data_IF_163906684510
#
_entry.id   IF_163906684510
#
_cell.length_a   1.000
_cell.length_b   1.000
_cell.length_c   1.000
_cell.angle_alpha   90.00
_cell.angle_beta   90.00
_cell.angle_gamma   90.00
#
_symmetry.space_group_name_H-M   'P 1'
#
loop_
_entity.id
_entity.type
_entity.pdbx_description
1 polymer ?
#
# COMPACT_ATOMS: atom_id res chain seq x y z
N UNK A 1 2.89 34.64 -35.25
CA UNK A 1 3.17 32.85 -35.01
C UNK A 1 3.93 32.35 -33.30
N UNK A 2 3.24 32.33 -32.23
CA UNK A 2 4.27 31.95 -31.34
C UNK A 2 4.12 30.04 -31.48
N UNK A 3 5.38 29.59 -31.24
CA UNK A 3 5.21 28.34 -31.19
C UNK A 3 4.97 28.13 -29.77
N UNK A 4 3.98 27.56 -29.01
CA UNK A 4 3.88 27.55 -27.30
C UNK A 4 4.41 25.97 -27.86
N UNK A 5 5.32 25.96 -27.04
CA UNK A 5 6.54 24.76 -26.71
C UNK A 5 5.45 23.72 -25.85
N UNK A 6 4.62 23.03 -26.50
CA UNK A 6 4.28 22.16 -25.25
C UNK A 6 5.36 21.37 -24.59
N UNK A 7 5.71 21.75 -23.14
CA UNK A 7 6.29 21.22 -22.08
C UNK A 7 5.70 19.78 -21.69
N UNK A 8 6.35 18.60 -22.40
CA UNK A 8 5.88 17.21 -22.17
C UNK A 8 6.14 17.47 -20.63
N UNK A 9 5.06 16.67 -19.84
CA UNK A 9 4.89 16.57 -18.21
C UNK A 9 4.97 14.91 -18.07
N UNK A 10 5.30 15.05 -16.95
CA UNK A 10 6.29 13.53 -16.85
C UNK A 10 5.13 12.42 -16.79
N UNK A 11 3.88 12.51 -16.59
CA UNK A 11 3.36 11.54 -17.08
C UNK A 11 2.24 11.32 -18.24
N UNK A 12 2.74 12.19 -19.19
CA UNK A 12 1.93 12.58 -20.41
C UNK A 12 2.52 11.29 -21.32
N UNK A 13 1.11 10.65 -21.54
CA UNK A 13 1.35 9.31 -22.48
C UNK A 13 2.01 8.11 -21.21
N UNK A 14 2.40 7.96 -20.29
CA UNK A 14 2.31 6.86 -19.38
C UNK A 14 0.94 6.16 -20.02
N UNK A 15 0.97 4.49 -19.20
CA UNK A 15 0.11 3.85 -19.47
C UNK A 15 -0.62 3.36 -17.61
N UNK A 16 -1.74 3.12 -17.52
CA UNK A 16 -2.42 2.33 -16.44
C UNK A 16 -1.94 1.10 -17.29
N UNK A 17 -0.69 0.28 -16.24
CA UNK A 17 0.14 -1.09 -16.78
C UNK A 17 -1.11 -1.62 -15.66
N UNK A 18 -1.56 -1.64 -14.51
CA UNK A 18 -2.26 -3.14 -13.89
C UNK A 18 -3.72 -2.05 -13.33
N UNK A 19 -4.69 -3.15 -13.73
CA UNK A 19 -6.31 -2.81 -13.96
C UNK A 19 -6.49 -4.21 -13.09
N UNK A 20 -7.20 -3.99 -11.66
CA UNK A 20 -7.79 -5.24 -11.01
C UNK A 20 -9.12 -4.89 -10.80
N UNK A 21 -9.99 -5.35 -11.42
CA UNK A 21 -11.63 -5.16 -10.98
C UNK A 21 -11.88 -4.92 -9.72
N UNK A 22 -12.74 -4.28 -9.05
CA UNK A 22 -13.11 -4.19 -8.04
C UNK A 22 -11.67 -3.76 -6.58
N UNK A 23 -10.71 -3.31 -7.31
CA UNK A 23 -9.59 -2.78 -6.33
C UNK A 23 -9.04 -1.63 -6.62
N UNK A 24 -8.27 -1.68 -7.62
CA UNK A 24 -7.56 -0.17 -8.34
C UNK A 24 -7.12 -0.55 -9.41
N UNK A 25 -6.84 1.12 -9.98
CA UNK A 25 -6.16 0.79 -11.37
C UNK A 25 -4.41 1.48 -10.65
N UNK A 26 -3.79 0.97 -11.52
CA UNK A 26 -2.08 1.66 -11.29
C UNK A 26 -1.59 2.19 -12.57
N UNK A 27 -0.83 3.53 -12.14
CA UNK A 27 -0.07 3.72 -13.49
C UNK A 27 1.22 4.84 -13.10
N UNK A 28 1.72 5.03 -13.97
CA UNK A 28 2.84 6.01 -13.27
C UNK A 28 4.44 5.17 -13.74
N UNK A 29 3.87 4.52 -13.86
CA UNK A 29 5.53 3.71 -14.82
C UNK A 29 6.17 4.04 -15.67
N UNK A 30 7.54 4.70 -15.49
CA UNK A 30 7.85 5.11 -17.18
C UNK A 30 8.29 3.91 -18.04
N UNK A 31 8.11 2.45 -17.62
CA UNK A 31 8.29 1.41 -18.73
C UNK A 31 7.18 1.22 -19.14
N UNK A 32 5.93 1.24 -18.47
CA UNK A 32 4.41 0.90 -18.34
C UNK A 32 4.70 -0.97 -18.58
N UNK A 33 5.32 -1.01 -17.53
CA UNK A 33 5.11 -3.05 -17.31
C UNK A 33 5.25 -2.78 -15.33
N UNK A 34 5.54 -2.05 -14.94
CA UNK A 34 5.30 -1.68 -13.11
C UNK A 34 6.67 -1.96 -12.78
N UNK A 35 7.73 -2.26 -13.90
CA UNK A 35 9.67 -2.20 -13.21
C UNK A 35 9.95 -0.68 -13.08
N UNK A 36 9.18 0.19 -13.85
CA UNK A 36 10.24 1.73 -14.13
C UNK A 36 10.24 1.89 -13.01
N UNK A 37 10.99 3.38 -12.27
CA UNK A 37 10.74 4.44 -11.29
C UNK A 37 11.19 5.20 -11.86
N UNK A 38 11.05 6.80 -11.15
CA UNK A 38 11.51 7.89 -11.99
C UNK A 38 13.09 8.15 -11.54
N UNK A 39 14.08 7.24 -11.29
CA UNK A 39 15.45 7.24 -10.78
C UNK A 39 15.85 7.90 -9.21
N UNK A 40 14.39 8.21 -8.45
CA UNK A 40 14.65 8.15 -7.12
C UNK A 40 13.55 7.69 -6.49
N UNK A 41 13.90 7.23 -4.74
CA UNK A 41 12.71 7.48 -4.21
C UNK A 41 12.58 8.20 -3.16
N UNK A 42 11.33 8.43 -1.98
CA UNK A 42 11.18 9.29 -1.36
C UNK A 42 10.37 8.69 -0.32
N UNK A 43 10.29 9.26 0.62
CA UNK A 43 9.76 8.77 2.23
C UNK A 43 8.27 8.33 2.29
N UNK A 44 7.32 7.70 3.15
CA UNK A 44 6.24 7.99 3.47
C UNK A 44 5.70 8.81 3.96
N UNK A 45 4.83 9.55 3.56
CA UNK A 45 3.93 10.72 4.79
C UNK A 45 2.73 10.38 4.98
N UNK A 46 2.69 9.86 6.27
CA UNK A 46 1.86 8.50 6.69
C UNK A 46 1.68 9.15 8.45
N UNK A 47 0.38 9.59 8.80
CA UNK A 47 0.39 9.61 10.48
C UNK A 47 -0.57 8.22 10.74
N UNK A 48 -0.06 7.54 11.20
CA UNK A 48 -0.68 6.22 12.02
C UNK A 48 -2.06 6.57 12.84
N UNK A 49 -1.45 7.50 13.32
CA UNK A 49 -3.08 8.28 14.70
C UNK A 49 -4.30 8.62 14.03
N UNK A 50 -3.94 9.41 13.04
CA UNK A 50 -5.23 9.74 12.38
C UNK A 50 -5.53 9.57 11.76
N UNK A 51 -5.55 7.49 11.50
CA UNK A 51 -5.98 6.95 10.65
C UNK A 51 -6.35 5.68 11.63
N UNK A 52 -6.27 5.79 13.30
CA UNK A 52 -6.17 5.29 14.24
C UNK A 52 -6.00 3.86 14.63
N UNK A 53 -4.33 3.96 13.65
CA UNK A 53 -4.02 2.60 13.80
C UNK A 53 -2.98 2.32 15.25
N UNK A 54 -2.81 3.03 15.71
CA UNK A 54 -2.60 3.42 17.40
C UNK A 54 -3.28 2.51 18.79
N UNK A 55 -4.69 3.16 17.89
CA UNK A 55 -5.45 2.02 19.23
C UNK A 55 -6.24 0.50 17.81
N UNK A 56 -5.97 -0.04 17.34
CA UNK A 56 -6.54 -0.98 16.99
C UNK A 56 -5.49 -2.03 16.42
N UNK A 57 -5.46 -3.60 17.67
CA UNK A 57 -5.01 -4.25 17.73
C UNK A 57 -5.01 -4.99 16.76
N UNK A 58 -3.55 -5.95 17.08
CA UNK A 58 -3.10 -6.84 15.76
C UNK A 58 -4.13 -7.92 15.79
N UNK A 59 -4.34 -8.53 17.16
CA UNK A 59 -5.57 -10.02 17.30
C UNK A 59 -6.41 -9.16 18.10
N UNK A 60 -7.21 -9.78 17.91
CA UNK A 60 -8.39 -9.79 18.63
C UNK A 60 -8.60 -11.30 18.98
N UNK A 61 -8.65 -11.21 20.50
CA UNK A 61 -8.82 -12.68 21.04
C UNK A 61 -10.34 -13.53 20.51
N UNK A 62 -11.19 -13.30 20.09
CA UNK A 62 -12.44 -13.64 19.61
C UNK A 62 -12.66 -13.72 18.13
N UNK A 63 -12.40 -12.59 17.19
CA UNK A 63 -12.47 -12.68 15.84
C UNK A 63 -11.19 -12.64 14.85
N UNK A 64 -9.57 -12.81 15.71
CA UNK A 64 -8.47 -13.15 15.16
C UNK A 64 -7.89 -12.30 14.98
N UNK A 65 -7.26 -12.30 13.58
CA UNK A 65 -5.99 -10.90 12.97
C UNK A 65 -7.08 -9.98 12.45
N UNK A 66 -6.13 -8.68 12.63
CA UNK A 66 -7.26 -7.43 12.58
C UNK A 66 -7.22 -7.93 10.78
N UNK A 67 -8.65 -6.74 10.27
CA UNK A 67 -8.67 -7.17 9.19
C UNK A 67 -7.65 -5.98 7.73
N UNK A 68 -7.21 -4.89 8.64
CA UNK A 68 -5.99 -4.25 8.17
C UNK A 68 -4.86 -4.92 7.74
N UNK A 69 -4.57 -5.87 8.37
CA UNK A 69 -3.42 -7.40 8.10
C UNK A 69 -3.71 -7.86 6.93
N UNK A 70 -4.63 -7.86 6.55
CA UNK A 70 -4.97 -8.66 5.15
C UNK A 70 -5.07 -9.99 4.72
N UNK A 71 -4.78 -10.52 6.30
CA UNK A 71 -4.10 -12.39 6.54
C UNK A 71 -5.39 -13.46 5.94
N UNK A 72 -4.34 -13.72 5.47
CA UNK A 72 -5.43 -15.47 4.24
C UNK A 72 -4.38 -16.52 5.03
N UNK A 73 -3.43 -17.00 5.35
CA UNK A 73 -3.30 -17.95 6.13
C UNK A 73 -2.42 -18.15 7.33
N UNK A 74 -1.98 -18.75 7.87
CA UNK A 74 -1.21 -18.95 8.92
C UNK A 74 0.15 -18.75 8.97
N UNK A 75 0.71 -19.27 7.82
CA UNK A 75 2.06 -18.45 6.98
C UNK A 75 2.12 -17.45 7.11
N UNK A 76 0.88 -16.29 6.44
CA UNK A 76 1.02 -15.11 5.99
C UNK A 76 1.17 -13.94 7.07
N UNK A 77 0.18 -14.86 8.49
CA UNK A 77 -0.03 -14.40 9.39
C UNK A 77 1.63 -14.15 10.25
N UNK A 78 2.24 -15.12 10.32
CA UNK A 78 3.72 -15.62 10.40
C UNK A 78 4.54 -14.81 10.15
N UNK A 79 4.82 -14.51 9.20
CA UNK A 79 5.55 -13.33 8.09
C UNK A 79 5.06 -12.22 8.48
N UNK A 80 3.80 -11.99 8.43
CA UNK A 80 3.73 -10.16 8.53
C UNK A 80 3.69 -9.93 10.27
N UNK A 81 3.30 -10.42 11.09
CA UNK A 81 3.36 -10.48 12.31
C UNK A 81 4.10 -10.91 13.46
N UNK A 82 4.88 -12.24 12.81
CA UNK A 82 5.45 -13.00 14.41
C UNK A 82 7.16 -12.80 14.11
N UNK A 83 7.21 -12.96 12.37
CA UNK A 83 8.55 -12.86 11.76
C UNK A 83 9.08 -11.24 12.09
N UNK A 84 8.34 -9.79 12.19
CA UNK A 84 8.84 -8.78 12.27
C UNK A 84 9.10 -8.68 13.98
N UNK A 85 8.21 -9.45 14.81
CA UNK A 85 8.77 -9.24 16.34
C UNK A 85 9.81 -10.31 16.38
N UNK A 86 9.92 -11.51 15.92
CA UNK A 86 11.42 -12.35 16.07
C UNK A 86 12.89 -11.59 15.61
N UNK A 87 12.07 -10.51 14.83
CA UNK A 87 13.80 -10.09 14.24
C UNK A 87 13.83 -8.27 15.40
N UNK A 88 12.88 -8.43 15.77
CA UNK A 88 12.81 -7.09 16.97
C UNK A 88 13.58 -7.17 17.87
N UNK A 89 13.16 -8.85 18.28
CA UNK A 89 13.62 -9.53 19.58
C UNK A 89 14.54 -9.76 19.32
N UNK A 90 15.45 -9.80 18.49
CA UNK A 90 17.06 -10.04 17.82
C UNK A 90 17.07 -11.83 18.37
N UNK A 91 15.80 -12.65 17.85
CA UNK A 91 16.00 -14.41 18.01
C UNK A 91 16.53 -14.84 16.80
N UNK A 92 17.50 -15.44 17.11
CA UNK A 92 18.83 -16.16 16.00
C UNK A 92 18.34 -17.47 16.44
N UNK A 93 17.75 -18.06 16.56
CA UNK A 93 17.28 -19.78 16.37
C UNK A 93 16.06 -20.20 16.91
N UNK A 94 15.58 -21.42 16.61
CA UNK A 94 14.25 -22.17 17.08
C UNK A 94 14.57 -22.39 18.57
N UNK A 95 15.54 -22.59 19.28
CA UNK A 95 15.52 -22.82 20.97
C UNK A 95 15.35 -21.75 21.48
N UNK A 96 15.81 -20.68 21.07
CA UNK A 96 15.37 -19.24 21.59
C UNK A 96 14.08 -18.68 21.15
N UNK A 97 14.01 -19.12 20.12
CA UNK A 97 12.48 -18.83 19.77
C UNK A 97 11.41 -19.66 20.60
N UNK A 98 12.03 -21.01 20.85
CA UNK A 98 10.78 -21.54 21.66
C UNK A 98 10.79 -21.33 23.22
N UNK A 99 12.21 -20.88 23.66
CA UNK A 99 12.08 -20.16 25.23
C UNK A 99 11.42 -18.87 25.40
N UNK A 100 10.86 -17.66 24.46
CA UNK A 100 10.42 -17.32 24.24
C UNK A 100 8.91 -16.84 23.85
N UNK A 101 8.44 -18.30 23.92
CA UNK A 101 7.09 -18.04 22.98
C UNK A 101 5.82 -17.54 23.99
N UNK A 102 6.07 -17.20 25.29
CA UNK A 102 5.08 -16.42 25.91
C UNK A 102 5.18 -15.17 25.95
N UNK A 103 6.68 -14.55 25.80
CA UNK A 103 6.56 -12.91 25.43
C UNK A 103 6.44 -12.76 24.14
N UNK A 104 6.59 -13.65 22.86
CA UNK A 104 5.92 -13.35 21.61
C UNK A 104 4.37 -13.25 21.35
N UNK A 105 4.03 -14.38 22.72
CA UNK A 105 2.12 -14.31 22.42
C UNK A 105 2.06 -13.13 23.39
N UNK A 106 2.41 -12.82 24.28
CA UNK A 106 2.37 -10.76 25.18
C UNK A 106 2.34 -10.26 24.19
N UNK A 107 3.17 -10.17 23.06
CA UNK A 107 3.55 -8.96 22.48
C UNK A 107 2.09 -9.07 21.52
N UNK A 108 1.80 -9.94 20.75
CA UNK A 108 1.00 -10.20 19.66
C UNK A 108 -0.17 -9.70 20.17
N UNK A 109 -0.28 -10.46 21.52
CA UNK A 109 -1.79 -9.99 21.58
C UNK A 109 -2.25 -8.49 22.73
N UNK A 110 -0.97 -7.62 22.70
CA UNK A 110 -0.51 -6.31 23.08
C UNK A 110 -0.92 -5.55 22.07
N UNK A 111 0.26 -5.34 21.02
CA UNK A 111 0.53 -4.53 20.06
C UNK A 111 -0.86 -3.80 18.86
N UNK A 112 -0.51 -2.64 18.70
CA UNK A 112 -1.38 -2.01 17.50
C UNK A 112 -1.01 -2.39 16.21
N UNK A 113 -1.82 -1.93 15.12
CA UNK A 113 -1.34 -2.39 13.77
C UNK A 113 -0.26 -1.11 13.77
N UNK A 114 -0.32 0.07 14.24
CA UNK A 114 0.53 0.92 14.54
C UNK A 114 1.77 0.61 15.17
N UNK A 115 2.54 -0.54 15.36
CA UNK A 115 3.55 -0.87 16.15
C UNK A 115 4.08 -1.97 15.56
N UNK A 116 2.71 -2.74 15.12
CA UNK A 116 2.82 -4.33 13.80
C UNK A 116 3.79 -3.45 12.81
N UNK A 117 3.47 -2.25 12.04
CA UNK A 117 3.72 -2.35 11.01
C UNK A 117 5.31 -1.32 11.04
N UNK A 118 5.25 -0.24 12.52
CA UNK A 118 6.76 0.36 12.47
C UNK A 118 7.77 -1.08 13.03
N UNK A 119 7.22 -2.34 13.22
CA UNK A 119 8.19 -3.50 13.42
C UNK A 119 9.11 -4.44 12.13
N UNK A 120 8.26 -3.48 11.00
CA UNK A 120 8.48 -3.72 9.03
C UNK A 120 8.97 -2.80 8.69
N UNK A 121 9.50 -1.93 9.29
CA UNK A 121 10.45 -0.60 9.26
C UNK A 121 9.38 0.64 8.76
N UNK A 122 8.46 0.33 8.96
CA UNK A 122 7.40 1.95 8.57
C UNK A 122 7.20 3.17 9.55
N UNK A 123 7.20 4.48 9.18
CA UNK A 123 7.86 6.05 10.30
C UNK A 123 6.34 6.37 9.73
N UNK A 124 6.11 7.21 10.51
CA UNK A 124 5.03 7.67 10.72
C UNK A 124 5.39 9.12 11.52
N UNK A 125 4.62 10.05 10.67
CA UNK A 125 4.69 11.42 10.80
C UNK A 125 3.32 12.00 11.80
N UNK A 126 3.44 12.05 13.08
CA UNK A 126 2.30 12.96 13.96
C UNK A 126 2.33 14.09 13.63
N UNK A 127 2.98 14.90 12.68
CA UNK A 127 2.51 16.43 12.32
C UNK A 127 1.58 16.87 10.88
N UNK A 128 1.84 15.71 9.98
CA UNK A 128 0.55 15.65 9.17
C UNK A 128 -0.65 14.82 9.64
N UNK A 129 -1.61 15.26 8.84
CA UNK A 129 -3.16 14.61 9.03
C UNK A 129 -2.66 13.51 7.16
N UNK A 130 -3.66 12.12 7.43
CA UNK A 130 -3.34 11.15 6.71
C UNK A 130 -4.81 11.26 6.23
N UNK A 131 -4.73 10.61 5.04
CA UNK A 131 -6.52 10.35 4.28
C UNK A 131 -6.77 9.01 4.33
N UNK A 132 -7.99 7.89 4.61
CA UNK A 132 -8.26 6.85 4.28
C UNK A 132 -8.10 6.32 3.15
N UNK A 133 -7.59 5.21 2.70
CA UNK A 133 -8.06 4.30 1.47
C UNK A 133 -9.30 3.96 0.82
N UNK A 134 -10.20 5.34 0.78
CA UNK A 134 -11.29 5.25 0.46
C UNK A 134 -11.30 5.06 -0.97
N UNK A 135 -12.81 4.78 -1.90
CA UNK A 135 -13.12 4.70 -3.01
C UNK A 135 -12.46 6.26 -3.54
N UNK A 136 -12.08 6.03 -4.58
CA UNK A 136 -11.67 7.33 -5.44
C UNK A 136 -10.31 7.91 -5.37
N UNK A 137 -9.61 7.46 -3.83
CA UNK A 137 -8.32 8.34 -3.34
C UNK A 137 -7.15 7.52 -4.30
N UNK A 138 -6.40 8.53 -4.43
CA UNK A 138 -5.38 8.56 -5.52
C UNK A 138 -3.35 7.94 -4.46
N UNK A 139 -3.46 6.81 -4.34
CA UNK A 139 -2.15 6.91 -3.42
C UNK A 139 -0.99 6.45 -4.12
N UNK A 140 0.31 6.86 -3.52
CA UNK A 140 1.68 6.02 -3.94
C UNK A 140 1.30 4.66 -3.75
N UNK A 141 1.84 3.88 -5.11
CA UNK A 141 2.69 2.73 -4.94
C UNK A 141 3.75 2.44 -4.90
N UNK A 142 4.03 1.57 -3.44
CA UNK A 142 5.44 1.16 -3.27
C UNK A 142 5.66 -0.30 -3.02
N UNK A 143 6.60 -0.52 -2.93
CA UNK A 143 7.08 -2.00 -2.40
C UNK A 143 7.46 -2.11 -1.08
N UNK A 144 6.96 -1.35 -0.22
CA UNK A 144 7.35 -1.38 0.96
C UNK A 144 7.76 0.19 2.08
N UNK A 145 8.49 0.03 3.04
CA UNK A 145 8.15 1.44 3.51
C UNK A 145 9.67 2.20 2.94
N UNK A 146 9.23 3.41 2.66
CA UNK A 146 10.19 4.64 2.45
C UNK A 146 10.82 4.02 0.68
N UNK A 147 9.80 3.76 0.07
CA UNK A 147 9.95 3.22 -1.11
C UNK A 147 9.01 3.82 -2.72
N UNK A 148 8.61 4.73 -2.03
CA UNK A 148 7.57 5.45 -3.11
C UNK A 148 8.52 6.40 -4.45
N UNK A 149 7.93 5.82 -5.45
CA UNK A 149 8.39 6.80 -6.69
C UNK A 149 7.77 7.32 -7.79
N UNK A 150 7.27 7.02 -8.53
CA UNK A 150 6.35 7.81 -9.97
C UNK A 150 5.15 6.81 -9.67
N UNK A 151 5.22 5.77 -9.48
CA UNK A 151 3.63 4.98 -9.48
C UNK A 151 3.08 5.03 -8.24
N UNK A 152 1.69 5.22 -9.11
CA UNK A 152 0.43 5.55 -7.82
C UNK A 152 -1.08 4.52 -8.56
N UNK A 153 -1.76 5.02 -7.21
CA UNK A 153 -2.99 3.74 -7.90
C UNK A 153 -4.23 4.70 -7.82
N UNK A 154 -5.47 4.55 -8.33
CA UNK A 154 -6.72 5.39 -7.48
C UNK A 154 -7.58 3.98 -8.02
N UNK A 155 -8.42 4.34 -6.10
CA UNK A 155 -9.21 2.74 -5.58
C UNK A 155 -10.27 2.88 -6.19
N UNK A 156 -11.05 1.53 -6.82
CA UNK A 156 -12.25 1.47 -7.13
C UNK A 156 -13.19 1.59 -5.93
N UNK A 157 -12.70 0.64 -4.80
CA UNK A 157 -13.39 0.48 -3.22
C UNK A 157 -12.44 0.86 -2.48
N UNK A 158 -13.01 0.96 -1.30
CA UNK A 158 -12.45 0.85 -0.07
C UNK A 158 -11.47 0.08 0.38
N UNK A 159 -10.06 0.22 0.19
CA UNK A 159 -8.98 -0.86 0.11
C UNK A 159 -8.54 -0.79 1.56
N UNK A 160 -9.21 -0.84 2.71
CA UNK A 160 -8.75 -0.62 4.30
C UNK A 160 -7.66 -1.71 4.82
N UNK A 161 -7.15 -2.83 3.94
CA UNK A 161 -5.57 -3.81 4.34
C UNK A 161 -4.53 -2.77 3.95
N UNK A 162 -4.73 -1.67 3.19
CA UNK A 162 -3.69 -1.10 2.84
C UNK A 162 -3.49 0.31 3.20
N UNK A 163 -4.12 0.30 4.59
CA UNK A 163 -4.35 1.36 5.29
C UNK A 163 -2.91 1.63 6.01
N UNK A 164 -2.12 2.89 6.06
CA UNK A 164 -0.85 3.06 7.01
C UNK A 164 0.21 2.61 6.25
N UNK A 165 0.27 1.86 5.31
CA UNK A 165 0.94 1.26 4.12
C UNK A 165 1.58 2.12 2.68
N UNK A 166 0.53 2.91 2.81
CA UNK A 166 0.71 4.11 1.11
C UNK A 166 0.23 5.35 1.26
N UNK A 167 1.17 6.09 0.62
CA UNK A 167 0.66 7.75 1.16
C UNK A 167 -0.10 8.01 0.42
N UNK A 168 -1.55 8.68 0.96
CA UNK A 168 -2.61 9.48 0.12
C UNK A 168 -2.01 10.86 -0.50
N UNK A 169 -2.09 10.86 -1.64
CA UNK A 169 -1.73 12.33 -1.88
C UNK A 169 -3.00 12.51 -2.79
N UNK A 170 -4.33 12.96 -3.03
CA UNK A 170 -5.65 13.22 -3.67
C UNK A 170 -6.68 11.89 -3.54
N UNK A 171 -7.57 12.62 -4.15
CA UNK A 171 -8.64 11.99 -4.63
C UNK A 171 -9.52 12.73 -6.18
N UNK A 172 -9.85 12.04 -6.51
CA UNK A 172 -10.72 12.14 -7.71
C UNK A 172 -12.11 12.93 -7.68
N UNK A 173 -12.45 14.30 -7.70
CA UNK A 173 -13.06 15.01 -7.96
C UNK A 173 -14.46 14.91 -8.70
N UNK A 174 -14.02 14.52 -10.02
CA UNK A 174 -14.98 14.76 -10.99
C UNK A 174 -14.20 13.37 -11.99
N UNK A 175 -15.12 12.91 -12.64
CA UNK A 175 -14.94 11.85 -13.63
C UNK A 175 -14.54 10.14 -12.97
N UNK A 176 -14.79 9.68 -12.26
CA UNK A 176 -14.91 9.07 -11.35
C UNK A 176 -15.58 7.63 -12.30
N UNK A 177 -16.62 8.01 -12.74
CA UNK A 177 -17.37 7.20 -13.88
C UNK A 177 -15.97 6.66 -14.98
N UNK A 178 -15.46 7.35 -15.29
CA UNK A 178 -14.32 7.26 -16.00
C UNK A 178 -13.10 6.21 -15.82
N UNK A 179 -12.80 6.25 -14.16
CA UNK A 179 -11.79 5.21 -13.91
C UNK A 179 -12.56 4.02 -13.64
N UNK A 180 -13.90 3.96 -13.21
CA UNK A 180 -14.37 2.47 -13.18
C UNK A 180 -14.43 1.91 -14.92
N UNK A 181 -14.97 2.87 -15.72
CA UNK A 181 -14.71 2.18 -17.23
C UNK A 181 -13.24 1.56 -17.62
N UNK A 182 -12.18 2.31 -16.79
CA UNK A 182 -10.80 1.81 -17.04
C UNK A 182 -10.89 0.50 -16.01
N UNK A 183 -11.46 0.67 -14.96
CA UNK A 183 -11.06 -0.74 -14.18
C UNK A 183 -12.22 -1.70 -14.48
N UNK A 184 -13.19 -1.37 -15.30
CA UNK A 184 -13.63 -2.78 -16.18
C UNK A 184 -12.96 -3.16 -17.64
N UNK A 185 -12.06 -2.47 -18.48
CA UNK A 185 -11.26 -3.27 -19.43
C UNK A 185 -11.06 -4.48 -19.16
N UNK A 186 -10.86 -5.24 -20.55
CA UNK A 186 -10.25 -6.81 -20.40
C UNK A 186 -8.73 -6.16 -20.19
N UNK A 187 -8.68 -7.03 -19.38
CA UNK A 187 -6.91 -7.74 -18.85
C UNK A 187 -6.39 -8.85 -19.28
N UNK A 188 -5.01 -8.37 -19.94
CA UNK A 188 -4.45 -9.92 -19.23
C UNK A 188 -4.25 -11.18 -18.33
N UNK A 189 -4.59 -11.71 -17.69
CA UNK A 189 -4.91 -13.16 -16.97
C UNK A 189 -3.48 -13.14 -15.50
N UNK A 190 -2.64 -12.90 -16.63
CA UNK A 190 -1.18 -13.17 -15.67
C UNK A 190 -0.57 -11.84 -14.83
N UNK A 191 -0.65 -10.85 -15.47
CA UNK A 191 -0.32 -9.29 -15.36
C UNK A 191 -1.34 -8.21 -14.70
N UNK A 192 -2.77 -8.26 -15.04
CA UNK A 192 -3.71 -7.45 -15.53
C UNK A 192 -3.28 -6.54 -15.68
N UNK A 193 -2.63 -6.20 -17.33
CA UNK A 193 -2.53 -4.90 -17.79
C UNK A 193 -3.35 -5.49 -18.50
N UNK A 194 -4.08 -3.96 -19.07
CA UNK A 194 -5.20 -3.55 -20.22
C UNK A 194 -4.79 -4.55 -21.81
N UNK A 195 -5.23 -5.13 -22.14
CA UNK A 195 -5.04 -5.19 -23.72
C UNK A 195 -5.39 -4.51 -24.66
N UNK A 196 -5.78 -3.39 -24.50
CA UNK A 196 -5.34 -2.07 -24.96
C UNK A 196 -4.92 -0.99 -24.21
N UNK A 197 -3.84 -0.47 -24.16
CA UNK A 197 -2.96 0.39 -23.57
C UNK A 197 -4.12 1.58 -23.14
N UNK A 198 -4.61 1.68 -22.22
CA UNK A 198 -5.16 3.09 -21.49
C UNK A 198 -4.10 4.11 -20.87
N UNK A 199 -4.28 5.40 -21.99
CA UNK A 199 -3.01 6.43 -21.68
C UNK A 199 -3.88 7.80 -20.68
N UNK A 200 -2.39 8.10 -19.55
CA UNK A 200 -2.66 9.46 -19.32
C UNK A 200 -2.44 10.62 -20.28
N UNK A 201 -3.37 11.30 -20.75
CA UNK A 201 -3.53 12.64 -21.58
C UNK A 201 -2.80 13.80 -20.97
#
# INVERSE_FOLDING_TARGET
KTNLEIKKHYYDNLIFHRVIKNFMIQGGCPKGDGSGDPGYKFEDEINASSLGLDKMPVLDPEKGPHPYLGIQSKEHFFSVVIRPIINKLGIKDEKEFKSRLDEIQKIITSITLKESYEYRGYVYNDKIKSHHLDRGVLAMANAGPNTNGSQFFINLVNTKWLEGKHTVFGKVIKGMEIVDKIGDVPVLPERHKPEKNVKII
#
